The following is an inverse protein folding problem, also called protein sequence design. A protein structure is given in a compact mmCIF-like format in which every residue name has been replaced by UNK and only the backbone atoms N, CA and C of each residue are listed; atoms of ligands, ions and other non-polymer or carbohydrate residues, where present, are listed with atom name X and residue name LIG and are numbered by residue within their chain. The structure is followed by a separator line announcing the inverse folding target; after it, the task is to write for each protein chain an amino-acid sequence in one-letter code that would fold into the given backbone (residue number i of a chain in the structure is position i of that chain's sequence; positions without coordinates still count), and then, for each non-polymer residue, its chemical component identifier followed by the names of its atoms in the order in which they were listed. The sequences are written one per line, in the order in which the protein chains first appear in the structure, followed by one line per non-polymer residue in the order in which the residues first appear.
data_IF_538970055713
#
_entry.id   IF_538970055713
#
_cell.length_a   1.000
_cell.length_b   1.000
_cell.length_c   1.000
_cell.angle_alpha   90.00
_cell.angle_beta   90.00
_cell.angle_gamma   90.00
#
_symmetry.space_group_name_H-M   'P 1'
#
loop_
_entity.id
_entity.type
_entity.pdbx_description
1 polymer ?
#
# COMPACT_ATOMS: atom_id res chain seq x y z
N UNK A 1 14.25 -16.13 10.10
CA UNK A 1 13.85 -17.20 8.62
C UNK A 1 15.50 -16.63 8.47
N UNK A 2 15.97 -18.15 8.29
CA UNK A 2 17.32 -18.37 7.86
C UNK A 2 16.74 -19.61 6.98
N UNK A 3 17.18 -19.54 5.52
CA UNK A 3 16.91 -20.35 4.96
C UNK A 3 18.67 -21.43 5.00
N UNK A 4 18.19 -22.42 4.60
CA UNK A 4 19.57 -23.53 4.42
C UNK A 4 20.20 -23.31 3.07
N UNK A 5 21.18 -23.27 2.84
CA UNK A 5 21.26 -22.99 1.34
C UNK A 5 22.89 -24.12 1.35
N UNK A 6 22.60 -25.13 0.28
CA UNK A 6 23.62 -26.01 -0.23
C UNK A 6 24.21 -25.60 -1.19
N UNK A 7 25.12 -26.74 -1.56
CA UNK A 7 26.05 -26.43 -2.97
C UNK A 7 24.85 -26.41 -4.45
N UNK A 8 23.61 -27.34 -4.06
CA UNK A 8 22.60 -27.71 -5.02
C UNK A 8 21.21 -27.09 -4.56
N UNK A 9 19.90 -27.05 -5.63
CA UNK A 9 18.70 -26.74 -5.35
C UNK A 9 18.35 -27.94 -4.57
N UNK A 10 18.81 -28.98 -4.10
CA UNK A 10 18.38 -29.99 -3.87
C UNK A 10 19.01 -30.22 -2.68
N UNK A 11 20.00 -29.71 -2.03
CA UNK A 11 20.39 -29.40 -0.94
C UNK A 11 20.05 -28.28 0.31
N UNK A 12 19.13 -27.49 -0.41
CA UNK A 12 19.04 -26.03 -0.04
C UNK A 12 17.34 -26.63 0.58
N UNK A 13 17.47 -25.84 1.88
CA UNK A 13 15.76 -25.83 2.21
C UNK A 13 15.54 -24.68 2.28
N UNK A 14 14.47 -24.29 2.26
CA UNK A 14 13.46 -23.12 2.17
C UNK A 14 13.48 -22.82 3.41
N UNK A 15 13.82 -21.83 4.07
CA UNK A 15 13.63 -20.92 5.39
C UNK A 15 11.50 -21.08 5.80
N UNK A 16 11.56 -21.45 7.05
CA UNK A 16 10.09 -20.83 7.16
C UNK A 16 10.02 -19.61 6.76
N UNK A 17 9.02 -19.90 6.23
CA UNK A 17 8.45 -17.96 6.25
C UNK A 17 7.20 -17.66 6.63
N UNK A 18 7.10 -17.48 7.89
CA UNK A 18 6.00 -17.04 8.74
C UNK A 18 4.71 -16.33 7.39
N UNK A 19 3.44 -17.26 7.54
CA UNK A 19 2.22 -16.92 7.24
C UNK A 19 1.93 -15.71 7.58
N UNK A 20 1.26 -14.82 6.39
CA UNK A 20 0.97 -13.21 6.52
C UNK A 20 0.05 -13.27 7.90
N UNK A 21 0.21 -12.33 9.15
CA UNK A 21 -0.33 -12.41 9.83
C UNK A 21 -2.07 -12.31 9.80
N UNK A 22 -2.92 -12.78 10.74
CA UNK A 22 -4.08 -13.13 10.82
C UNK A 22 -4.70 -12.30 11.76
N UNK A 23 -5.56 -11.00 10.74
CA UNK A 23 -6.48 -10.11 11.64
C UNK A 23 -7.37 -10.50 12.81
N UNK A 24 -7.47 -9.78 13.98
CA UNK A 24 -8.37 -10.50 14.98
C UNK A 24 -9.92 -10.35 14.55
N UNK A 25 -10.67 -11.36 15.30
CA UNK A 25 -11.92 -11.35 14.93
C UNK A 25 -12.88 -9.91 15.03
N UNK A 26 -13.77 -9.85 13.68
CA UNK A 26 -14.04 -8.22 13.96
C UNK A 26 -13.56 -7.14 13.70
N UNK A 27 -12.12 -7.36 13.23
CA UNK A 27 -10.96 -6.22 12.31
C UNK A 27 -11.73 -5.95 11.39
N UNK A 28 -11.98 -4.36 10.80
CA UNK A 28 -12.38 -3.99 9.56
C UNK A 28 -11.28 -3.86 8.36
N UNK A 29 -12.22 -4.54 7.58
CA UNK A 29 -11.39 -4.61 5.98
C UNK A 29 -10.60 -3.62 5.43
N UNK A 30 -9.36 -3.66 5.25
CA UNK A 30 -8.37 -2.34 5.12
C UNK A 30 -8.30 -2.90 3.59
N UNK A 31 -8.19 -1.88 2.67
CA UNK A 31 -8.17 -1.96 1.40
C UNK A 31 -6.93 -0.99 0.84
N UNK A 32 -5.65 -0.97 0.50
CA UNK A 32 -4.89 0.28 0.17
C UNK A 32 -4.67 -0.44 -1.55
N UNK A 33 -5.89 0.79 -2.30
CA UNK A 33 -4.97 1.20 -3.78
C UNK A 33 -3.70 1.88 -4.12
N UNK A 34 -2.60 1.04 -4.01
CA UNK A 34 -1.71 2.02 -4.79
C UNK A 34 -1.79 2.20 -6.33
N UNK A 35 -1.62 3.55 -7.14
CA UNK A 35 -1.66 3.66 -8.29
C UNK A 35 -0.13 3.71 -8.59
N UNK A 36 0.38 3.67 -9.94
CA UNK A 36 1.91 3.55 -10.27
C UNK A 36 1.63 4.83 -11.43
N UNK A 37 3.16 5.47 -11.16
CA UNK A 37 3.06 6.60 -12.25
C UNK A 37 2.05 7.94 -12.08
N UNK A 38 1.37 8.20 -11.10
CA UNK A 38 0.00 9.12 -11.03
C UNK A 38 0.11 10.14 -10.32
N UNK A 39 0.44 11.50 -11.51
CA UNK A 39 0.78 12.50 -11.09
C UNK A 39 -0.42 13.31 -10.34
N UNK A 40 0.03 14.18 -8.96
CA UNK A 40 -1.01 14.63 -7.97
C UNK A 40 -2.01 15.31 -9.03
N UNK A 41 -2.02 16.14 -10.30
CA UNK A 41 -2.61 16.73 -11.22
C UNK A 41 -3.36 16.06 -12.26
N UNK A 42 -3.23 14.71 -12.25
CA UNK A 42 -3.62 14.19 -13.15
C UNK A 42 -5.50 14.04 -12.75
N UNK A 43 -5.74 13.71 -11.99
CA UNK A 43 -7.37 13.71 -11.30
C UNK A 43 -8.07 14.39 -11.42
N UNK A 44 -9.44 14.23 -11.73
CA UNK A 44 -9.99 15.11 -11.59
C UNK A 44 -10.64 15.78 -10.38
N UNK A 45 -10.31 14.91 -9.14
CA UNK A 45 -10.46 14.81 -8.12
C UNK A 45 -9.87 16.46 -7.25
N UNK A 46 -8.43 16.66 -8.09
CA UNK A 46 -7.79 17.32 -7.39
C UNK A 46 -6.96 18.56 -9.10
N UNK A 47 -8.61 18.57 -9.37
CA UNK A 47 -8.70 19.72 -10.90
C UNK A 47 -7.93 19.12 -12.03
N UNK A 48 -7.33 18.08 -12.31
CA UNK A 48 -6.84 17.30 -13.17
C UNK A 48 -7.71 17.25 -14.37
N UNK A 49 -7.39 16.71 -15.72
CA UNK A 49 -8.07 16.79 -17.01
C UNK A 49 -8.71 15.15 -17.19
N UNK A 50 -8.10 14.47 -16.08
CA UNK A 50 -8.60 13.01 -16.42
C UNK A 50 -9.72 13.07 -15.69
N UNK A 51 -11.24 12.62 -16.03
CA UNK A 51 -12.20 12.71 -15.63
C UNK A 51 -12.37 11.09 -14.63
N UNK A 52 -11.90 10.90 -13.48
CA UNK A 52 -11.77 9.86 -12.52
C UNK A 52 -13.04 9.83 -11.21
N UNK A 53 -14.55 9.45 -12.17
CA UNK A 53 -15.51 9.30 -11.26
C UNK A 53 -15.78 8.33 -10.47
N UNK A 54 -15.40 7.58 -10.15
CA UNK A 54 -14.64 6.07 -9.28
C UNK A 54 -13.90 7.09 -8.43
N UNK A 55 -12.86 7.91 -8.37
CA UNK A 55 -11.64 8.35 -7.25
C UNK A 55 -12.95 9.29 -6.71
N UNK A 56 -14.05 10.38 -7.73
CA UNK A 56 -14.09 11.42 -7.21
C UNK A 56 -15.94 10.37 -6.25
N UNK A 57 -15.91 10.36 -6.14
CA UNK A 57 -17.29 9.26 -4.93
C UNK A 57 -16.40 9.54 -4.08
N UNK A 58 -15.78 7.97 -3.98
CA UNK A 58 -14.89 7.91 -2.86
C UNK A 58 -14.13 9.18 -2.27
N UNK A 59 -13.47 9.85 -2.47
CA UNK A 59 -12.96 11.50 -2.13
C UNK A 59 -14.11 11.89 -1.76
N UNK A 60 -15.34 11.96 -1.93
CA UNK A 60 -16.78 12.79 -1.51
C UNK A 60 -17.05 11.78 0.44
N UNK A 61 -16.82 10.48 -0.22
CA UNK A 61 -17.30 9.81 0.95
C UNK A 61 -16.03 9.71 2.18
N UNK A 62 -14.69 10.24 1.91
CA UNK A 62 -13.84 9.87 3.10
C UNK A 62 -13.00 11.34 3.01
N UNK A 63 -11.78 11.03 3.40
CA UNK A 63 -11.00 12.30 3.20
C UNK A 63 -10.12 12.42 1.84
N UNK A 64 -9.27 13.63 2.04
CA UNK A 64 -8.65 13.95 0.46
C UNK A 64 -7.05 14.87 1.55
N UNK A 65 -6.00 14.24 0.91
CA UNK A 65 -4.98 15.03 1.51
C UNK A 65 -4.10 15.56 0.46
N UNK A 66 -3.98 16.83 0.35
CA UNK A 66 -3.24 17.55 -0.48
C UNK A 66 -1.89 17.98 -0.33
N UNK A 67 -1.42 17.47 0.57
CA UNK A 67 0.45 17.71 0.90
C UNK A 67 1.03 15.93 1.61
N UNK A 68 0.48 15.19 0.37
CA UNK A 68 0.93 13.71 0.60
C UNK A 68 2.11 13.42 -0.36
N UNK A 69 2.95 12.99 0.40
CA UNK A 69 4.21 13.20 -0.58
C UNK A 69 4.91 11.47 -0.90
N UNK A 70 5.22 11.08 -2.30
CA UNK A 70 5.69 9.84 -2.78
C UNK A 70 7.60 10.25 -2.67
N UNK A 71 8.39 8.97 -2.11
CA UNK A 71 9.46 8.97 -2.71
C UNK A 71 9.49 9.21 -4.62
N UNK A 72 10.67 9.55 -5.03
CA UNK A 72 10.75 9.85 -6.68
C UNK A 72 10.82 8.96 -7.17
N UNK A 73 11.16 7.39 -6.65
CA UNK A 73 11.06 6.04 -7.16
C UNK A 73 9.86 5.07 -6.93
N UNK A 74 9.35 4.44 -7.48
CA UNK A 74 8.31 3.33 -7.51
C UNK A 74 8.91 2.24 -6.09
N UNK A 75 9.78 1.54 -6.13
CA UNK A 75 10.38 0.87 -5.29
C UNK A 75 10.84 1.54 -3.96
N UNK A 76 11.29 2.34 -3.91
CA UNK A 76 10.90 2.83 -2.39
C UNK A 76 9.96 3.61 -2.18
N UNK A 77 8.83 3.82 -2.63
CA UNK A 77 7.57 4.03 -2.38
C UNK A 77 6.48 2.80 -1.78
N UNK A 78 6.68 1.91 -2.78
CA UNK A 78 6.23 0.35 -1.89
C UNK A 78 7.21 -0.15 -0.97
N UNK A 79 8.51 0.48 -0.92
CA UNK A 79 9.22 -0.45 0.18
C UNK A 79 8.45 0.26 1.57
N UNK A 80 8.61 1.95 1.56
CA UNK A 80 8.39 2.63 2.61
C UNK A 80 6.60 2.17 2.81
N UNK A 81 5.91 1.90 2.23
CA UNK A 81 4.66 1.41 2.69
C UNK A 81 4.73 0.22 3.62
N UNK A 82 6.09 -1.05 3.57
CA UNK A 82 5.74 -2.12 4.08
C UNK A 82 7.08 -2.01 5.60
N UNK A 83 7.68 -0.63 5.16
CA UNK A 83 8.66 -0.43 6.83
C UNK A 83 8.18 0.32 7.64
N UNK A 84 6.85 1.30 7.26
CA UNK A 84 6.40 2.53 8.02
C UNK A 84 4.94 1.72 8.44
N UNK A 85 4.38 1.26 9.13
CA UNK A 85 2.96 1.31 9.30
C UNK A 85 2.29 2.34 9.46
N UNK A 86 2.07 2.74 8.13
CA UNK A 86 0.94 3.86 7.94
C UNK A 86 -0.57 3.31 8.25
N UNK A 87 -0.70 3.09 9.17
CA UNK A 87 -1.71 2.97 10.10
C UNK A 87 -2.76 3.82 9.38
N UNK A 88 -4.07 3.26 8.38
CA UNK A 88 -4.92 4.18 8.93
C UNK A 88 -5.47 4.24 9.75
N UNK A 89 -5.45 4.72 10.90
CA UNK A 89 -6.24 5.04 12.18
C UNK A 89 -7.58 5.52 11.92
N UNK A 90 -8.33 4.73 11.96
CA UNK A 90 -9.79 5.29 12.21
C UNK A 90 -10.24 5.80 13.26
N UNK A 91 -10.17 7.04 12.60
CA UNK A 91 -9.91 8.49 13.72
C UNK A 91 -11.32 8.68 13.49
N UNK A 92 -12.18 8.03 14.58
CA UNK A 92 -13.25 8.26 15.20
C UNK A 92 -12.80 9.88 16.08
N UNK A 93 -13.04 10.45 15.68
CA UNK A 93 -13.74 11.86 16.34
C UNK A 93 -14.88 12.33 16.07
#
# INVERSE_FOLDING_TARGET
MRADVGETYKDSKPGKIPGPPKAPAGAPNVVVVLLDDVGFGATGTFGGPVPTPTFDRLAKQGLRYNAFHTTALCSPTRAAKRGALCTVENLRC
#
